data_IF_362588527153
#
_entry.id   IF_362588527153
#
_cell.length_a   1.000
_cell.length_b   1.000
_cell.length_c   1.000
_cell.angle_alpha   90.00
_cell.angle_beta   90.00
_cell.angle_gamma   90.00
#
_symmetry.space_group_name_H-M   'P 1'
#
loop_
_entity.id
_entity.type
_entity.pdbx_description
1 polymer ?
#
# COMPACT_ATOMS: atom_id res chain seq x y z
N UNK A 1 -3.99 -11.22 9.60
CA UNK A 1 -4.02 -10.12 9.49
C UNK A 1 -4.07 -9.52 7.78
N UNK A 2 -5.04 -8.78 7.69
CA UNK A 2 -5.67 -8.39 6.71
C UNK A 2 -4.03 -7.07 6.67
N UNK A 3 -3.96 -6.97 5.36
CA UNK A 3 -3.04 -6.02 4.68
C UNK A 3 -3.13 -5.17 3.73
N UNK A 4 -2.97 -4.53 3.69
CA UNK A 4 -3.06 -3.28 2.11
C UNK A 4 -1.86 -2.80 1.88
N UNK A 5 -1.76 -2.67 0.80
CA UNK A 5 -0.64 -1.92 -0.84
C UNK A 5 -0.91 -0.94 -0.78
N UNK A 6 0.20 0.34 -0.35
CA UNK A 6 -0.75 1.74 -0.72
C UNK A 6 0.99 2.26 -1.98
N UNK A 7 0.27 1.83 -3.35
CA UNK A 7 1.38 2.18 -4.26
C UNK A 7 1.49 2.94 -4.64
N UNK A 8 2.64 4.27 -4.71
CA UNK A 8 2.52 5.50 -4.54
C UNK A 8 3.58 5.79 -5.99
N UNK A 9 3.05 6.70 -6.77
CA UNK A 9 3.42 7.15 -8.27
C UNK A 9 4.38 8.89 -7.72
N UNK A 10 4.51 9.50 -6.76
CA UNK A 10 5.40 10.65 -6.56
C UNK A 10 4.29 11.56 -5.84
N UNK A 11 3.15 11.53 -4.91
CA UNK A 11 2.31 12.14 -3.81
C UNK A 11 3.10 12.36 -2.91
N UNK A 12 2.91 13.49 -2.09
CA UNK A 12 2.72 13.55 -0.88
C UNK A 12 2.26 12.72 0.34
N UNK A 13 0.94 12.13 0.02
CA UNK A 13 -0.04 11.74 1.05
C UNK A 13 -0.05 10.42 0.94
N UNK A 14 1.22 9.76 0.94
CA UNK A 14 1.12 8.19 0.95
C UNK A 14 1.21 7.69 2.38
N UNK A 15 1.99 8.63 3.00
CA UNK A 15 2.03 8.52 4.80
C UNK A 15 0.92 8.75 5.26
N UNK A 16 -0.12 9.69 4.87
CA UNK A 16 -2.03 10.13 5.24
C UNK A 16 -2.73 8.77 5.49
N UNK A 17 -2.13 8.57 3.96
CA UNK A 17 -3.29 7.25 4.06
C UNK A 17 -2.77 6.19 4.22
N UNK A 18 -1.57 5.58 4.50
CA UNK A 18 -1.22 4.64 5.23
C UNK A 18 -1.76 4.67 6.99
N UNK A 19 -1.51 6.19 7.55
CA UNK A 19 -1.94 6.12 8.95
C UNK A 19 -3.46 5.80 8.71
N UNK A 20 -4.21 6.37 8.03
CA UNK A 20 -5.89 6.22 8.30
C UNK A 20 -6.00 4.69 7.96
N UNK A 21 -5.67 3.97 6.64
CA UNK A 21 -5.54 2.24 7.52
C UNK A 21 -5.37 1.69 8.41
N UNK A 22 -4.16 2.06 8.93
CA UNK A 22 -3.74 1.75 10.76
C UNK A 22 -4.76 2.30 11.52
N UNK A 23 -5.05 3.48 11.21
CA UNK A 23 -6.39 3.24 12.62
C UNK A 23 -7.06 2.70 12.35
N UNK A 24 -7.83 2.31 10.99
CA UNK A 24 -9.03 1.07 10.96
C UNK A 24 -8.27 -0.37 11.59
N UNK A 25 -7.10 -0.54 11.96
CA UNK A 25 -6.80 -1.64 12.12
C UNK A 25 -6.98 -2.69 10.99
N UNK A 26 -5.99 -1.68 10.00
CA UNK A 26 -5.38 -2.84 8.93
C UNK A 26 -3.86 -2.53 8.61
N UNK A 27 -3.36 -3.55 8.64
CA UNK A 27 -2.00 -3.08 8.34
C UNK A 27 -1.47 -3.07 7.06
N UNK A 28 -0.80 -1.39 6.98
CA UNK A 28 -0.75 -0.66 5.68
C UNK A 28 1.07 -0.59 5.03
N UNK A 29 1.18 -1.30 3.97
CA UNK A 29 2.86 -1.07 3.68
C UNK A 29 2.79 -0.79 2.04
N UNK A 30 3.53 0.94 2.06
CA UNK A 30 3.72 1.76 1.31
C UNK A 30 4.91 1.09 0.58
N UNK A 31 4.70 1.56 -0.81
CA UNK A 31 5.65 0.98 -1.52
C UNK A 31 5.66 1.98 -3.00
N UNK A 32 7.06 2.25 -3.89
CA UNK A 32 6.84 3.37 -4.84
C UNK A 32 6.60 2.48 -5.96
N UNK A 33 5.69 2.74 -7.21
CA UNK A 33 5.39 2.22 -8.30
C UNK A 33 6.00 1.36 -9.01
N UNK A 34 7.30 1.55 -9.29
CA UNK A 34 8.55 1.36 -9.83
C UNK A 34 9.21 0.01 -9.24
N UNK A 35 9.52 0.31 -7.43
CA UNK A 35 9.96 -0.53 -6.55
C UNK A 35 9.77 -2.05 -6.77
N UNK A 36 8.30 -2.52 -6.60
CA UNK A 36 7.55 -3.34 -6.73
C UNK A 36 7.39 -4.20 -7.82
N UNK A 37 7.36 -5.71 -8.37
CA UNK A 37 6.97 -6.03 -9.30
C UNK A 37 5.55 -6.69 -8.95
N UNK A 38 4.17 -7.44 -10.53
CA UNK A 38 3.19 -7.75 -10.01
C UNK A 38 3.89 -9.48 -9.87
N UNK A 39 4.65 -9.70 -9.64
CA UNK A 39 4.90 -11.59 -8.95
C UNK A 39 4.88 -11.33 -7.33
N UNK A 40 5.10 -10.10 -6.93
CA UNK A 40 5.39 -9.82 -5.78
C UNK A 40 4.21 -9.08 -5.06
N UNK A 41 3.64 -9.12 -5.52
CA UNK A 41 2.19 -7.97 -5.27
C UNK A 41 1.18 -9.14 -5.22
N UNK A 42 1.19 -10.35 -6.01
CA UNK A 42 0.39 -11.85 -6.04
C UNK A 42 0.89 -12.45 -4.62
N UNK A 43 2.30 -12.73 -4.16
CA UNK A 43 2.35 -13.82 -3.33
C UNK A 43 2.58 -12.95 -1.76
N UNK A 44 2.35 -12.03 -2.21
CA UNK A 44 2.37 -11.00 -0.41
C UNK A 44 1.41 -10.94 0.27
N UNK A 45 0.16 -11.60 -0.41
CA UNK A 45 -1.05 -11.58 -0.09
C UNK A 45 -2.23 -10.58 0.17
N UNK A 46 -2.02 -9.16 -0.09
CA UNK A 46 -2.32 -8.04 0.19
C UNK A 46 -4.30 -8.43 -0.34
N UNK A 47 -4.98 -8.00 0.39
CA UNK A 47 -6.58 -7.49 0.47
C UNK A 47 -7.02 -6.37 -0.22
N UNK A 48 -6.29 -5.48 -0.71
CA UNK A 48 -6.33 -4.54 -1.41
C UNK A 48 -5.19 -3.83 -1.54
N UNK A 49 -5.63 -2.90 -2.59
CA UNK A 49 -4.26 -2.01 -3.34
C UNK A 49 -4.84 -0.12 -3.38
N UNK A 50 -4.38 0.00 -3.26
CA UNK A 50 -4.79 1.90 -2.77
C UNK A 50 -3.19 2.78 -3.25
N UNK A 51 -4.08 3.11 -5.16
CA UNK A 51 -3.23 3.53 -5.90
C UNK A 51 -2.98 5.07 -5.05
N UNK A 52 -1.76 6.03 -4.86
CA UNK A 52 -1.35 7.89 -4.86
C UNK A 52 0.03 8.01 -5.25
N UNK A 53 -0.18 9.67 -5.63
CA UNK A 53 0.44 10.04 -6.41
C UNK A 53 0.22 11.39 -6.43
#
# INVERSE_FOLDING_TARGET
MEKVLVLDFGGQYDQLIARRVREAGVYAQIRPWDGITLQEIKVEGYKGIIFTG
#
